data_IF_411296755413
#
_entry.id   IF_411296755413
#
_cell.length_a   1.000
_cell.length_b   1.000
_cell.length_c   1.000
_cell.angle_alpha   90.00
_cell.angle_beta   90.00
_cell.angle_gamma   90.00
#
_symmetry.space_group_name_H-M   'P 1'
#
loop_
_entity.id
_entity.type
_entity.pdbx_description
1 polymer ?
#
# COMPACT_ATOMS: atom_id res chain seq x y z
N UNK A 1 -4.20 27.11 12.28
CA UNK A 1 -4.37 26.04 12.95
C UNK A 1 -3.29 25.11 13.43
N UNK A 2 -4.17 24.34 14.88
CA UNK A 2 -2.99 23.63 15.21
C UNK A 2 -3.09 22.53 14.66
N UNK A 3 -2.05 22.17 13.82
CA UNK A 3 -0.94 21.39 13.56
C UNK A 3 -1.25 20.27 14.68
N UNK A 4 -1.89 18.95 14.15
CA UNK A 4 -1.98 18.01 15.25
C UNK A 4 -0.84 16.72 15.31
N UNK A 5 0.19 16.54 15.91
CA UNK A 5 0.96 15.64 15.49
C UNK A 5 0.38 13.75 15.88
N UNK A 6 0.09 13.28 14.62
CA UNK A 6 -0.48 12.09 14.78
C UNK A 6 0.68 11.08 15.16
N UNK A 7 0.10 9.93 15.70
CA UNK A 7 0.95 8.57 16.08
C UNK A 7 -0.31 7.54 16.14
N UNK A 8 0.29 6.52 15.00
CA UNK A 8 -0.15 5.31 15.25
C UNK A 8 1.02 4.66 15.61
N UNK A 9 1.30 3.81 17.02
CA UNK A 9 1.92 2.70 17.55
C UNK A 9 1.70 1.61 16.43
N UNK A 10 2.67 0.93 16.79
CA UNK A 10 2.63 -0.36 15.93
C UNK A 10 1.57 -1.53 16.84
N UNK A 11 0.72 -2.10 15.62
CA UNK A 11 -0.52 -3.06 15.81
C UNK A 11 -1.44 -2.12 15.67
N UNK A 12 -1.60 -0.49 15.57
CA UNK A 12 -2.56 0.20 15.52
C UNK A 12 -2.68 0.91 14.42
N UNK A 13 -4.25 1.43 13.98
CA UNK A 13 -3.89 2.25 12.67
C UNK A 13 -5.71 1.45 12.46
N UNK A 14 -6.53 2.01 11.03
CA UNK A 14 -7.74 0.96 10.52
C UNK A 14 -7.55 0.33 10.10
N UNK A 15 -8.20 -1.21 10.16
CA UNK A 15 -7.29 -1.67 9.46
C UNK A 15 -8.56 -2.12 8.18
N UNK A 16 -8.04 -2.74 6.69
CA UNK A 16 -9.04 -2.51 5.67
C UNK A 16 -8.40 -4.30 5.45
N UNK A 17 -9.19 -5.52 4.84
CA UNK A 17 -9.23 -6.44 4.69
C UNK A 17 -9.39 -6.61 2.99
N UNK A 18 -8.37 -6.98 2.26
CA UNK A 18 -8.41 -7.27 0.85
C UNK A 18 -8.44 -8.57 0.58
N UNK A 19 -8.77 -8.99 -0.39
CA UNK A 19 -8.57 -10.67 -0.90
C UNK A 19 -7.29 -11.26 -0.31
N UNK A 20 -6.12 -10.50 -0.71
CA UNK A 20 -4.76 -10.98 -0.55
C UNK A 20 -3.90 -10.67 0.41
N UNK A 21 -4.61 -8.93 1.26
CA UNK A 21 -3.72 -8.50 2.28
C UNK A 21 -4.36 -8.09 3.65
N UNK A 22 -3.78 -8.05 4.15
CA UNK A 22 -4.60 -6.91 5.46
C UNK A 22 -3.84 -5.33 5.15
N UNK A 23 -4.32 -4.19 5.05
CA UNK A 23 -3.98 -2.91 5.12
C UNK A 23 -4.53 -2.33 6.15
N UNK A 24 -3.23 -1.68 7.15
CA UNK A 24 -3.47 -0.87 8.07
C UNK A 24 -3.27 0.52 7.71
N UNK A 25 -4.12 1.53 7.88
CA UNK A 25 -3.69 2.92 7.85
C UNK A 25 -3.14 3.34 8.96
N UNK A 26 -1.27 3.74 8.47
CA UNK A 26 -0.73 3.87 9.67
C UNK A 26 -0.74 5.62 9.59
N UNK A 27 -0.79 6.51 8.55
CA UNK A 27 -1.24 7.63 8.27
C UNK A 27 -1.90 7.83 7.18
N UNK A 28 -3.33 8.44 7.50
CA UNK A 28 -4.27 8.48 6.81
C UNK A 28 -4.39 10.04 5.74
N UNK A 29 -4.92 11.04 5.04
CA UNK A 29 -4.72 11.66 4.61
C UNK A 29 -5.51 13.05 5.71
N UNK A 30 -6.14 12.80 6.61
CA UNK A 30 -6.84 13.65 7.55
C UNK A 30 -5.51 14.30 8.34
N UNK A 31 -4.58 13.54 8.42
CA UNK A 31 -3.49 14.34 9.39
C UNK A 31 -2.19 14.63 8.66
N UNK A 32 -2.40 14.59 7.55
CA UNK A 32 -1.27 15.42 6.84
C UNK A 32 -1.76 16.59 6.09
N UNK A 33 -3.22 16.64 5.46
CA UNK A 33 -3.80 17.76 4.93
C UNK A 33 -3.41 17.10 3.09
N UNK A 34 -3.96 15.52 3.05
CA UNK A 34 -3.89 15.28 1.93
C UNK A 34 -2.43 15.39 1.29
N UNK A 35 -1.81 15.54 1.85
CA UNK A 35 -0.10 15.31 1.35
C UNK A 35 0.46 14.09 0.88
N UNK A 36 0.31 13.62 1.45
CA UNK A 36 0.52 11.70 1.78
C UNK A 36 0.15 10.70 2.77
N UNK A 37 -0.25 9.41 2.26
CA UNK A 37 -0.46 8.90 3.51
C UNK A 37 0.19 7.46 3.59
N UNK A 38 0.25 6.78 4.17
CA UNK A 38 1.20 5.33 4.88
C UNK A 38 0.51 4.32 5.21
N UNK A 39 0.44 3.16 4.40
CA UNK A 39 0.00 2.01 4.65
C UNK A 39 1.05 0.48 4.99
N UNK A 40 0.29 0.39 6.05
CA UNK A 40 1.59 -1.23 6.45
C UNK A 40 0.58 -2.32 5.84
N UNK A 41 1.26 -2.60 4.30
CA UNK A 41 0.33 -4.29 4.05
C UNK A 41 1.62 -5.07 4.71
N UNK A 42 0.37 -6.26 5.04
CA UNK A 42 0.41 -7.62 5.40
C UNK A 42 0.11 -8.59 4.64
N UNK A 43 0.91 -9.23 3.46
CA UNK A 43 0.44 -10.06 1.95
C UNK A 43 0.48 -11.35 2.61
N UNK A 44 -0.26 -12.57 2.37
CA UNK A 44 0.36 -13.82 2.51
C UNK A 44 0.58 -14.07 0.68
N UNK A 45 1.44 -15.31 0.77
CA UNK A 45 1.15 -15.62 -0.71
C UNK A 45 -0.03 -16.76 -0.58
N UNK A 46 -0.34 -15.30 -2.33
CA UNK A 46 -2.10 -15.35 -2.82
C UNK A 46 -1.23 -15.02 -4.43
N UNK A 47 -2.24 -15.68 -5.12
CA UNK A 47 -2.23 -15.22 -6.26
C UNK A 47 -2.46 -13.87 -6.33
N UNK A 48 -1.64 -13.38 -7.74
CA UNK A 48 -1.55 -11.74 -7.61
C UNK A 48 -3.22 -11.32 -7.85
N UNK A 49 -3.41 -9.79 -7.53
CA UNK A 49 -4.19 -9.47 -7.89
C UNK A 49 -4.27 -8.87 -9.48
N UNK A 50 -5.12 -8.96 -10.26
CA UNK A 50 -5.09 -8.52 -11.69
C UNK A 50 -4.48 -7.22 -11.92
N UNK A 51 -4.00 -6.98 -12.47
CA UNK A 51 -2.85 -5.38 -12.93
C UNK A 51 -3.86 -4.26 -13.17
N UNK A 52 -3.17 -3.51 -12.54
CA UNK A 52 -3.96 -2.33 -12.46
C UNK A 52 -3.32 -1.11 -12.65
N UNK A 53 -3.78 0.17 -12.71
CA UNK A 53 -3.10 1.64 -12.93
C UNK A 53 -4.13 2.86 -12.34
N UNK A 54 -3.53 3.42 -11.43
CA UNK A 54 -3.75 4.29 -10.62
C UNK A 54 -3.65 6.10 -11.24
N UNK A 55 -4.70 7.01 -11.23
CA UNK A 55 -4.30 8.31 -11.52
C UNK A 55 -3.18 9.07 -10.39
N UNK A 56 -3.01 8.35 -9.72
CA UNK A 56 -1.56 8.75 -8.39
C UNK A 56 -0.22 8.13 -7.97
N UNK A 57 1.01 8.27 -7.93
CA UNK A 57 1.86 7.80 -7.83
C UNK A 57 2.11 6.78 -6.33
N UNK A 58 2.38 5.98 -6.77
CA UNK A 58 3.03 5.21 -4.97
C UNK A 58 4.54 4.84 -5.32
N UNK A 59 4.59 4.52 -4.08
CA UNK A 59 6.04 3.85 -3.84
C UNK A 59 5.47 2.73 -2.53
N UNK A 60 6.51 0.99 -3.04
CA UNK A 60 6.64 0.66 -1.80
C UNK A 60 7.47 0.21 -0.97
N UNK A 61 8.06 0.19 0.37
CA UNK A 61 9.24 -0.34 0.62
C UNK A 61 9.42 -1.17 2.18
N UNK A 62 10.17 -2.72 1.48
CA UNK A 62 10.00 -3.75 2.26
C UNK A 62 10.46 -3.87 3.41
N UNK A 63 9.71 -4.37 4.58
CA UNK A 63 9.97 -4.60 5.92
C UNK A 63 10.58 -5.87 6.04
N UNK A 64 9.70 -6.95 5.40
CA UNK A 64 10.14 -8.30 5.84
C UNK A 64 9.68 -9.46 4.34
N UNK A 65 9.78 -10.48 4.17
CA UNK A 65 9.66 -11.40 2.81
C UNK A 65 10.13 -10.48 2.02
N UNK A 66 9.26 -10.52 0.77
CA UNK A 66 10.09 -10.95 -0.80
C UNK A 66 8.77 -10.50 -1.71
N UNK A 67 9.10 -9.45 -2.04
CA UNK A 67 7.97 -9.16 -3.28
C UNK A 67 8.31 -8.98 -4.74
N UNK A 68 8.00 -9.25 -6.04
CA UNK A 68 7.71 -9.14 -7.45
C UNK A 68 6.68 -8.09 -7.86
N UNK A 69 7.38 -7.03 -7.97
CA UNK A 69 6.40 -6.16 -8.46
C UNK A 69 6.61 -6.25 -9.93
N UNK A 70 5.75 -6.11 -10.27
CA UNK A 70 5.21 -5.67 -11.89
C UNK A 70 4.79 -4.61 -12.06
N UNK A 71 5.63 -3.82 -12.83
CA UNK A 71 5.46 -2.17 -13.13
C UNK A 71 5.80 -1.91 -14.48
N UNK A 72 4.82 -1.70 -15.43
CA UNK A 72 4.99 -1.64 -16.97
C UNK A 72 5.33 -2.83 -17.70
N UNK A 73 6.30 -2.79 -18.70
CA UNK A 73 6.94 -4.02 -19.24
C UNK A 73 7.80 -4.69 -18.12
N UNK A 74 8.61 -4.44 -17.09
CA UNK A 74 9.07 -4.95 -16.40
C UNK A 74 8.92 -5.71 -14.61
N UNK A 75 9.19 -6.71 -14.41
CA UNK A 75 9.47 -7.40 -12.79
C UNK A 75 10.60 -6.64 -12.04
N UNK A 76 9.94 -6.37 -10.75
CA UNK A 76 11.03 -5.89 -10.07
C UNK A 76 11.09 -6.75 -8.67
N UNK A 77 12.29 -7.89 -8.05
CA UNK A 77 12.09 -8.58 -6.87
C UNK A 77 12.76 -7.71 -5.95
N UNK A 78 12.30 -7.38 -4.99
CA UNK A 78 12.55 -6.43 -3.88
C UNK A 78 12.67 -7.20 -2.70
N UNK A 79 13.39 -7.14 -1.71
CA UNK A 79 13.47 -7.86 -0.55
C UNK A 79 13.92 -6.72 0.63
N UNK A 80 14.21 -7.30 1.59
CA UNK A 80 14.05 -6.39 2.94
C UNK A 80 14.14 -5.12 2.92
N UNK A 81 14.58 -3.57 3.06
CA UNK A 81 15.04 -2.57 2.68
C UNK A 81 14.88 -2.08 1.01
N UNK A 82 14.37 -2.75 0.38
CA UNK A 82 14.39 -2.55 -1.05
C UNK A 82 13.03 -1.59 -1.23
N UNK A 83 12.90 -0.53 -2.02
CA UNK A 83 11.90 0.48 -2.33
C UNK A 83 11.99 0.68 -3.65
N UNK A 84 10.81 1.12 -4.49
CA UNK A 84 10.12 0.99 -5.66
C UNK A 84 9.10 2.44 -5.56
N UNK A 85 9.39 3.47 -6.66
CA UNK A 85 8.60 3.95 -7.05
C UNK A 85 7.87 3.82 -8.10
N UNK A 86 6.27 4.02 -8.23
CA UNK A 86 5.08 3.45 -9.44
C UNK A 86 4.54 5.15 -9.44
N UNK A 87 4.96 5.61 -11.07
CA UNK A 87 4.39 6.47 -11.47
C UNK A 87 2.68 6.80 -11.90
N UNK A 88 2.20 7.62 -11.29
CA UNK A 88 0.61 7.38 -11.81
C UNK A 88 0.57 6.88 -13.28
N UNK A 89 -0.92 6.23 -13.48
CA UNK A 89 -1.26 5.71 -14.96
C UNK A 89 -0.13 4.61 -15.34
N UNK A 90 1.16 4.03 -14.31
CA UNK A 90 1.63 2.92 -14.59
C UNK A 90 0.80 1.58 -14.57
N UNK A 91 0.33 0.79 -15.34
CA UNK A 91 -0.29 -0.66 -14.91
C UNK A 91 0.66 -1.26 -13.83
N UNK A 92 0.37 -2.18 -13.02
CA UNK A 92 1.34 -2.75 -12.23
C UNK A 92 0.48 -3.51 -11.60
N UNK A 93 0.95 -4.45 -10.58
CA UNK A 93 0.58 -5.89 -9.68
C UNK A 93 2.17 -5.84 -8.56
N UNK A 94 1.24 -6.84 -7.59
CA UNK A 94 2.71 -7.44 -7.16
C UNK A 94 2.46 -8.79 -6.43
N UNK A 95 3.69 -9.87 -6.57
CA UNK A 95 3.19 -10.88 -6.15
C UNK A 95 4.38 -11.10 -4.91
N UNK A 96 3.78 -11.82 -3.63
CA UNK A 96 4.14 -12.57 -2.66
C UNK A 96 5.31 -13.62 -2.77
N UNK A 97 6.59 -13.70 -2.94
CA UNK A 97 7.65 -14.45 -3.25
C UNK A 97 7.98 -15.46 -1.97
N UNK A 98 7.44 -15.10 -0.90
CA UNK A 98 7.80 -15.73 0.57
C UNK A 98 6.79 -16.42 1.13
N UNK A 99 6.61 -17.06 1.98
CA UNK A 99 5.22 -17.59 2.92
C UNK A 99 4.13 -16.11 3.38
N UNK A 100 5.20 -15.19 3.55
CA UNK A 100 4.12 -13.77 3.54
C UNK A 100 5.34 -12.87 3.37
N UNK A 101 4.80 -11.55 3.30
CA UNK A 101 5.85 -10.16 3.03
C UNK A 101 4.97 -9.02 4.20
N UNK A 102 6.12 -7.89 4.64
CA UNK A 102 5.29 -6.97 5.00
C UNK A 102 6.05 -6.30 4.30
N UNK A 103 5.51 -4.96 3.95
CA UNK A 103 5.77 -3.62 3.31
C UNK A 103 5.32 -2.15 3.50
N UNK A 104 5.99 -1.05 2.80
CA UNK A 104 4.94 0.06 3.52
C UNK A 104 4.36 0.73 1.93
N UNK A 105 3.30 1.02 2.18
CA UNK A 105 2.92 1.76 0.41
C UNK A 105 2.45 2.64 1.06
N UNK A 106 2.69 3.62 0.19
CA UNK A 106 2.92 4.90 0.23
C UNK A 106 2.11 5.89 -0.92
N UNK A 107 1.13 7.04 -1.24
CA UNK A 107 0.68 7.31 -1.87
C UNK A 107 0.73 9.05 -1.62
N UNK A 108 1.17 9.71 -2.60
CA UNK A 108 0.94 11.04 -2.55
C UNK A 108 -0.61 11.05 -2.62
N UNK A 109 -1.43 11.82 -2.20
CA UNK A 109 -2.78 12.72 -2.12
C UNK A 109 -3.52 11.51 -1.56
N UNK A 110 -4.92 11.67 -0.89
CA UNK A 110 -5.87 11.33 0.24
C UNK A 110 -6.52 10.12 -1.05
N UNK A 111 -6.03 9.96 -2.05
CA UNK A 111 -6.73 9.18 -2.78
C UNK A 111 -6.83 7.56 -2.85
N UNK A 112 -6.04 7.36 -1.69
CA UNK A 112 -5.93 5.97 -1.27
C UNK A 112 -6.72 5.90 -0.01
N UNK A 113 -7.18 6.44 0.61
CA UNK A 113 -8.12 5.96 1.61
C UNK A 113 -9.18 6.21 1.27
N UNK A 114 -9.51 7.02 0.37
CA UNK A 114 -10.85 7.30 -0.46
C UNK A 114 -11.13 5.99 -1.03
N UNK A 115 -10.22 5.17 -1.77
CA UNK A 115 -10.31 3.64 -2.42
C UNK A 115 -10.82 2.71 -1.39
N UNK A 116 -10.00 2.59 -0.56
CA UNK A 116 -9.76 1.29 0.78
C UNK A 116 -11.44 1.57 1.05
N UNK A 117 -11.92 3.11 1.37
CA UNK A 117 -12.98 3.54 1.75
C UNK A 117 -14.46 2.54 0.91
N UNK A 118 -14.20 3.12 -0.32
CA UNK A 118 -15.33 2.68 -1.32
C UNK A 118 -15.47 0.59 -1.66
N UNK A 119 -13.74 0.47 -1.32
CA UNK A 119 -13.67 -1.19 -1.52
C UNK A 119 -14.64 -1.55 -0.20
N UNK A 120 -14.15 -1.42 1.11
CA UNK A 120 -14.84 -1.43 2.23
C UNK A 120 -16.11 -1.51 2.28
N UNK A 121 -17.19 -0.64 1.47
CA UNK A 121 -18.57 -0.52 1.13
C UNK A 121 -19.26 -1.76 0.18
N UNK A 122 -18.11 -1.86 -0.77
CA UNK A 122 -18.34 -3.32 -1.79
C UNK A 122 -18.66 -4.52 -1.21
N UNK A 123 -17.79 -5.48 -0.23
CA UNK A 123 -17.67 -6.57 0.67
C UNK A 123 -18.64 -6.23 1.44
N UNK A 124 -19.49 -5.51 2.14
CA UNK A 124 -20.72 -5.38 2.90
C UNK A 124 -21.72 -5.69 2.42
#
# INVERSE_FOLDING_TARGET
>A
MNESVHLSTAGTGAEYAAPDAIVTVKVGSEHTGAQYEVFEVDAPRAPAAPPHSESWSKAFYVLTGRILVQAGDQGYDLGPGSSISIPAGTLNTFSVLTPSAKFLAISQTGRMSALFAELAEVVS
#
